data_IF_223493683465
#
_entry.id   IF_223493683465
#
_cell.length_a   1.000
_cell.length_b   1.000
_cell.length_c   1.000
_cell.angle_alpha   90.00
_cell.angle_beta   90.00
_cell.angle_gamma   90.00
#
_symmetry.space_group_name_H-M   'P 1'
#
loop_
_entity.id
_entity.type
_entity.pdbx_description
1 polymer ?
#
# COMPACT_ATOMS: atom_id res chain seq x y z
N UNK A 1 -11.51 24.82 9.20
CA UNK A 1 -12.21 23.80 9.04
C UNK A 1 -12.86 24.59 7.27
N UNK A 2 -12.86 25.87 6.73
CA UNK A 2 -13.06 26.46 5.40
C UNK A 2 -11.31 25.85 4.87
N UNK A 3 -10.76 26.35 5.33
CA UNK A 3 -9.25 25.66 4.62
C UNK A 3 -8.85 24.21 4.58
N UNK A 4 -9.65 23.65 5.74
CA UNK A 4 -9.47 22.09 5.33
C UNK A 4 -9.81 21.30 4.31
N UNK A 5 -11.57 21.79 4.38
CA UNK A 5 -11.86 21.24 3.04
C UNK A 5 -11.47 22.06 2.06
N UNK A 6 -11.04 23.11 1.46
CA UNK A 6 -10.04 23.59 0.48
C UNK A 6 -9.15 22.79 0.13
N UNK A 7 -8.46 22.51 0.97
CA UNK A 7 -7.45 21.35 0.75
C UNK A 7 -7.50 20.08 0.12
N UNK A 8 -8.61 19.45 1.23
CA UNK A 8 -9.02 18.36 0.59
C UNK A 8 -9.50 18.10 -0.80
N UNK A 9 -10.47 19.33 -1.07
CA UNK A 9 -10.88 19.58 -2.33
C UNK A 9 -10.20 19.83 -3.64
N UNK A 10 -9.04 20.16 -2.99
CA UNK A 10 -7.76 20.93 -4.14
C UNK A 10 -6.72 19.63 -3.95
N UNK A 11 -6.88 18.39 -3.53
CA UNK A 11 -6.15 17.35 -3.29
C UNK A 11 -4.61 17.77 -2.04
N UNK A 12 -4.72 19.00 -1.55
CA UNK A 12 -3.73 19.30 -1.32
C UNK A 12 -3.77 18.58 0.36
N UNK A 13 -2.34 18.85 1.00
CA UNK A 13 -1.69 18.08 2.10
C UNK A 13 -2.91 19.05 3.34
N UNK A 14 -3.41 18.19 4.29
CA UNK A 14 -4.59 19.15 5.26
C UNK A 14 -3.05 19.21 6.65
N UNK A 15 -2.72 20.79 6.75
CA UNK A 15 -1.53 21.18 7.53
C UNK A 15 -2.23 20.36 9.31
N UNK A 16 -3.47 20.34 9.47
CA UNK A 16 -3.36 19.85 10.67
C UNK A 16 -3.99 18.10 10.98
N UNK A 17 -2.68 17.73 12.01
CA UNK A 17 -3.13 16.46 12.30
C UNK A 17 -4.37 16.05 12.78
N UNK A 18 -5.12 15.27 12.74
CA UNK A 18 -6.58 14.32 13.25
C UNK A 18 -6.30 14.48 15.05
N UNK A 19 -7.26 14.46 15.49
CA UNK A 19 -7.42 14.75 17.44
C UNK A 19 -7.01 13.38 17.67
N UNK A 20 -7.59 12.44 17.19
CA UNK A 20 -6.65 11.24 17.79
C UNK A 20 -6.13 10.47 16.59
N UNK A 21 -4.73 10.56 16.50
CA UNK A 21 -3.51 10.25 16.20
C UNK A 21 -2.69 9.50 16.64
N UNK A 22 -2.78 8.19 17.21
CA UNK A 22 -1.71 7.29 17.59
C UNK A 22 -0.49 7.44 16.62
N UNK A 23 0.54 7.56 18.12
CA UNK A 23 2.17 7.33 16.35
C UNK A 23 2.14 5.82 16.27
N UNK A 24 1.74 6.05 14.86
CA UNK A 24 1.95 4.63 13.82
C UNK A 24 3.47 4.61 13.57
N UNK A 25 4.07 3.45 13.92
CA UNK A 25 5.28 2.81 13.56
C UNK A 25 5.16 2.06 12.23
N UNK A 26 5.91 1.77 11.40
CA UNK A 26 6.30 0.69 10.56
C UNK A 26 7.87 0.24 10.86
N UNK A 27 7.79 -0.90 11.39
CA UNK A 27 9.08 -1.79 11.02
C UNK A 27 9.45 -1.71 9.70
N UNK A 28 8.61 -2.06 8.59
CA UNK A 28 9.36 -2.36 7.56
C UNK A 28 8.07 -1.54 6.33
N UNK A 29 9.17 -1.12 5.69
CA UNK A 29 7.73 -0.72 4.32
C UNK A 29 9.04 -1.25 3.39
N UNK A 30 7.69 -1.67 1.91
CA UNK A 30 8.38 -2.16 0.34
C UNK A 30 9.24 -1.35 0.35
N UNK A 31 10.39 -1.49 -0.51
CA UNK A 31 11.33 -0.55 -1.24
C UNK A 31 10.53 -0.35 -2.53
N UNK A 32 10.03 -0.66 -3.27
CA UNK A 32 9.74 -0.80 -4.69
C UNK A 32 8.45 -0.13 -4.94
N UNK A 33 7.67 0.15 -3.90
CA UNK A 33 6.33 0.53 -3.93
C UNK A 33 5.97 1.63 -3.03
N UNK A 34 5.88 2.69 -3.27
CA UNK A 34 5.66 4.06 -2.44
C UNK A 34 6.38 3.97 -1.18
N UNK A 35 7.80 4.18 -1.26
CA UNK A 35 8.75 4.28 -0.36
C UNK A 35 8.61 5.87 0.25
N UNK A 36 9.39 5.82 1.36
CA UNK A 36 9.39 7.17 1.92
C UNK A 36 10.32 8.05 0.68
N UNK A 37 9.94 8.98 0.41
CA UNK A 37 10.43 9.95 -0.53
C UNK A 37 11.90 10.54 -0.23
N UNK A 38 12.86 10.60 -0.37
CA UNK A 38 14.07 11.45 -0.49
C UNK A 38 13.72 12.72 -0.07
N UNK A 39 14.09 13.83 0.54
CA UNK A 39 14.24 14.91 0.70
C UNK A 39 14.41 15.80 -0.44
N UNK A 40 14.78 15.41 -1.67
CA UNK A 40 14.80 16.28 -3.35
C UNK A 40 13.84 15.75 -3.38
N UNK A 41 13.30 14.65 -3.64
CA UNK A 41 11.94 14.24 -4.04
C UNK A 41 10.70 14.86 -3.51
N UNK A 42 11.20 15.03 -2.25
CA UNK A 42 9.83 15.49 -1.14
C UNK A 42 9.68 16.94 -1.81
N UNK A 43 10.56 17.89 -2.29
CA UNK A 43 11.05 19.18 -2.62
C UNK A 43 10.50 19.38 -4.42
N UNK A 44 11.17 18.53 -5.05
CA UNK A 44 11.22 18.98 -6.87
C UNK A 44 9.97 17.71 -7.26
N UNK A 45 9.65 16.75 -6.12
CA UNK A 45 8.69 16.05 -7.22
C UNK A 45 9.21 14.48 -7.21
N UNK A 46 8.51 13.66 -8.26
CA UNK A 46 9.02 12.34 -9.16
C UNK A 46 9.37 12.87 -10.04
N UNK A 47 10.57 12.36 -10.80
CA UNK A 47 11.03 12.57 -12.08
C UNK A 47 10.51 11.44 -13.07
N UNK A 48 10.40 10.20 -12.52
CA UNK A 48 10.17 9.27 -13.45
C UNK A 48 8.52 8.51 -13.35
N UNK A 49 8.04 8.54 -14.43
CA UNK A 49 6.45 8.03 -14.16
C UNK A 49 6.71 6.24 -14.68
N UNK A 50 7.58 6.44 -15.27
CA UNK A 50 7.37 4.69 -15.43
C UNK A 50 7.33 3.53 -14.31
N UNK A 51 7.88 4.22 -13.29
CA UNK A 51 8.15 3.08 -12.20
C UNK A 51 6.78 3.54 -10.90
N UNK A 52 5.69 4.62 -11.89
CA UNK A 52 4.52 5.09 -11.15
C UNK A 52 3.55 3.47 -10.45
N UNK A 53 3.27 3.25 -9.54
CA UNK A 53 2.04 1.95 -9.52
C UNK A 53 0.65 3.00 -10.06
N UNK A 54 -0.29 2.60 -10.76
CA UNK A 54 -1.85 2.36 -11.30
C UNK A 54 -2.00 1.70 -10.17
N UNK A 55 -1.96 0.11 -10.24
CA UNK A 55 -2.78 -0.44 -8.69
C UNK A 55 -1.85 -1.06 -7.73
N UNK A 56 -2.21 -0.65 -6.88
CA UNK A 56 -1.47 -1.43 -5.09
C UNK A 56 -2.46 -2.21 -4.83
N UNK A 57 -2.06 -3.79 -4.81
CA UNK A 57 -2.93 -5.30 -3.94
C UNK A 57 -2.19 -4.49 -3.10
N UNK A 58 -3.56 -5.04 -1.93
CA UNK A 58 -2.86 -5.54 -0.35
C UNK A 58 -3.38 -5.98 0.25
N UNK A 59 -2.84 -7.53 0.83
CA UNK A 59 -3.04 -8.63 1.55
C UNK A 59 -3.03 -8.38 2.84
N UNK A 60 -3.76 -8.54 3.34
CA UNK A 60 -3.99 -8.60 5.16
C UNK A 60 -3.44 -9.83 5.33
N UNK A 61 -2.06 -10.34 6.12
CA UNK A 61 -1.91 -11.89 6.24
C UNK A 61 -1.14 -11.82 7.41
N UNK A 62 -1.85 -13.23 7.81
CA UNK A 62 -0.48 -13.30 9.06
C UNK A 62 0.07 -13.81 8.95
N UNK A 63 0.93 -13.51 9.95
CA UNK A 63 2.63 -13.02 10.56
C UNK A 63 3.08 -14.87 9.70
N UNK A 64 2.55 -15.97 10.23
CA UNK A 64 2.71 -17.07 10.18
C UNK A 64 2.26 -17.65 8.71
N UNK A 65 1.24 -16.97 8.19
CA UNK A 65 1.23 -17.75 6.63
C UNK A 65 1.88 -17.11 5.75
N UNK A 66 3.11 -17.79 5.78
CA UNK A 66 4.04 -18.00 4.81
C UNK A 66 3.39 -18.47 3.25
N UNK A 67 3.53 -19.87 3.84
CA UNK A 67 2.82 -20.42 2.33
C UNK A 67 1.20 -19.73 1.59
N UNK A 68 0.55 -19.07 2.46
CA UNK A 68 -0.83 -18.72 1.37
C UNK A 68 0.12 -17.21 0.69
N UNK A 69 1.20 -16.52 1.46
CA UNK A 69 1.34 -15.20 0.99
C UNK A 69 2.39 -15.90 -0.62
N UNK A 70 3.31 -17.26 -0.02
CA UNK A 70 3.85 -17.70 -1.49
C UNK A 70 2.83 -18.22 -2.56
N UNK A 71 1.86 -18.87 -2.51
CA UNK A 71 0.72 -19.23 -3.05
C UNK A 71 0.28 -17.79 -3.83
N UNK A 72 -0.02 -16.94 -3.34
CA UNK A 72 -0.23 -15.50 -3.75
C UNK A 72 0.40 -14.98 -4.98
N UNK A 73 1.94 -14.95 -4.12
CA UNK A 73 2.62 -14.67 -5.22
C UNK A 73 2.93 -15.51 -6.44
N UNK A 74 3.00 -16.91 -6.66
CA UNK A 74 2.76 -17.44 -7.52
C UNK A 74 1.60 -17.46 -8.76
N UNK A 75 0.64 -17.64 -8.06
CA UNK A 75 -0.68 -17.47 -8.16
C UNK A 75 -0.62 -15.87 -9.66
N UNK A 76 -0.01 -15.05 -8.96
CA UNK A 76 0.00 -13.67 -9.45
C UNK A 76 1.06 -13.20 -11.17
N UNK A 77 0.91 -13.60 -11.94
CA UNK A 77 1.66 -12.49 -12.95
C UNK A 77 1.36 -11.95 -13.43
N UNK A 78 1.82 -10.61 -12.77
CA UNK A 78 1.30 -8.75 -12.87
C UNK A 78 2.38 -8.57 -14.07
N UNK A 79 2.80 -9.29 -15.24
CA UNK A 79 3.11 -8.52 -16.63
C UNK A 79 2.10 -8.12 -17.54
N UNK A 80 1.96 -6.41 -17.20
CA UNK A 80 0.81 -5.89 -17.83
C UNK A 80 2.17 -4.76 -18.84
N UNK A 81 1.73 -4.40 -19.96
CA UNK A 81 2.26 -3.54 -20.70
C UNK A 81 2.08 -1.89 -19.98
N UNK A 82 0.59 -1.68 -20.07
CA UNK A 82 0.33 -0.41 -20.28
C UNK A 82 -0.31 0.00 -18.48
N UNK A 83 -0.35 -1.20 -17.73
CA UNK A 83 -0.46 -1.07 -16.07
C UNK A 83 0.25 -1.82 -14.94
N UNK A 84 0.86 -0.95 -14.17
CA UNK A 84 1.82 -1.36 -13.49
C UNK A 84 1.23 -1.80 -12.15
N UNK A 85 1.04 -2.87 -11.59
CA UNK A 85 0.26 -3.49 -10.66
C UNK A 85 1.50 -3.44 -9.63
N UNK A 86 1.40 -3.68 -8.09
CA UNK A 86 2.19 -3.48 -7.20
C UNK A 86 1.73 -5.00 -6.53
N UNK A 87 2.21 -5.85 -6.04
CA UNK A 87 1.20 -6.70 -4.76
C UNK A 87 2.31 -6.51 -3.39
N UNK A 88 1.57 -6.43 -2.46
CA UNK A 88 2.10 -6.11 -0.83
C UNK A 88 1.12 -7.37 0.13
N UNK A 89 2.12 -7.31 1.03
CA UNK A 89 1.84 -8.07 1.96
C UNK A 89 1.61 -7.11 3.61
N UNK A 90 0.45 -7.01 4.15
CA UNK A 90 0.36 -6.48 5.26
C UNK A 90 0.31 -7.05 6.91
N UNK A 91 1.60 -6.97 7.67
CA UNK A 91 1.19 -8.03 8.75
C UNK A 91 1.81 -6.96 10.16
N UNK A 92 1.32 -7.65 11.12
CA UNK A 92 2.39 -6.90 12.26
C UNK A 92 3.46 -7.83 13.08
N UNK A 93 3.72 -7.48 14.37
CA UNK A 93 5.04 -7.84 14.51
C UNK A 93 5.58 -9.54 14.75
N UNK A 94 6.25 -9.63 13.91
CA UNK A 94 6.66 -11.41 14.31
C UNK A 94 7.17 -11.95 15.37
N UNK A 95 6.99 -12.63 16.31
CA UNK A 95 7.63 -13.32 17.36
C UNK A 95 8.72 -13.78 16.77
N UNK A 96 9.12 -14.15 15.82
CA UNK A 96 10.26 -14.64 15.16
C UNK A 96 10.83 -13.94 13.95
N UNK A 97 12.32 -13.09 14.25
CA UNK A 97 12.64 -12.49 12.93
C UNK A 97 13.39 -12.69 11.78
N UNK A 98 12.53 -13.65 10.80
CA UNK A 98 13.38 -14.33 9.79
C UNK A 98 12.52 -13.84 8.80
N UNK A 99 11.36 -12.93 8.01
CA UNK A 99 10.94 -12.97 7.11
C UNK A 99 11.84 -11.65 6.09
N UNK A 100 12.59 -12.65 5.61
CA UNK A 100 13.60 -10.88 4.81
C UNK A 100 13.51 -11.39 3.67
N UNK A 101 13.12 -12.60 2.96
CA UNK A 101 13.15 -13.45 1.77
C UNK A 101 12.53 -12.24 0.20
N UNK A 102 11.26 -11.72 0.78
CA UNK A 102 10.71 -10.81 -0.15
C UNK A 102 10.80 -8.99 0.33
N UNK A 103 10.51 -8.49 -0.76
CA UNK A 103 10.59 -6.89 -0.45
C UNK A 103 8.84 -6.62 -0.51
N UNK A 104 8.13 -7.48 0.03
CA UNK A 104 6.51 -7.46 -0.50
C UNK A 104 6.04 -6.92 1.04
N UNK A 105 6.79 -7.08 2.28
CA UNK A 105 5.83 -6.96 3.38
C UNK A 105 5.86 -5.65 3.56
N UNK A 106 4.54 -4.95 4.71
CA UNK A 106 4.30 -3.76 4.79
C UNK A 106 4.06 -4.47 6.90
N UNK A 107 5.38 -4.39 7.44
CA UNK A 107 5.08 -4.52 9.04
C UNK A 107 4.95 -3.32 9.76
N UNK A 108 3.69 -3.40 9.97
CA UNK A 108 3.54 -2.51 11.38
C UNK A 108 3.93 -3.23 12.86
N UNK A 109 4.26 -1.96 13.88
CA UNK A 109 4.80 -2.35 15.40
C UNK A 109 3.60 -2.42 16.18
N UNK A 110 2.59 -3.49 15.89
CA UNK A 110 1.52 -4.03 16.47
C UNK A 110 1.22 -5.65 16.94
N UNK A 111 1.13 -5.91 17.67
CA UNK A 111 0.84 -7.58 18.01
C UNK A 111 -0.12 -7.92 17.11
N UNK A 112 0.41 -9.21 16.20
CA UNK A 112 -0.88 -9.63 15.11
C UNK A 112 -1.49 -10.45 15.45
N UNK A 113 -2.90 -10.29 15.79
CA UNK A 113 -3.99 -11.08 16.25
C UNK A 113 -5.44 -10.16 15.67
N UNK A 114 -6.20 -11.24 16.02
CA UNK A 114 -7.47 -11.28 15.18
C UNK A 114 -8.47 -9.86 15.88
N UNK A 115 -8.23 -9.72 17.17
CA UNK A 115 -8.52 -8.47 17.35
C UNK A 115 -8.00 -7.47 17.53
N UNK A 116 -6.94 -7.43 16.52
CA UNK A 116 -5.97 -6.20 16.04
C UNK A 116 -6.37 -6.03 14.78
N UNK A 117 -7.07 -6.48 14.07
CA UNK A 117 -7.35 -6.62 12.24
C UNK A 117 -7.35 -4.85 11.95
N UNK A 118 -8.36 -4.36 12.88
CA UNK A 118 -8.52 -2.64 12.74
C UNK A 118 -7.58 -1.96 12.89
N UNK A 119 -6.71 -2.19 13.51
CA UNK A 119 -4.91 -1.91 13.84
C UNK A 119 -4.13 -2.11 12.67
N UNK A 120 -4.54 -3.37 12.21
CA UNK A 120 -3.94 -4.03 10.90
C UNK A 120 -4.20 -2.89 9.61
N UNK A 121 -5.17 -2.69 9.44
CA UNK A 121 -6.42 -2.10 8.05
C UNK A 121 -5.56 -0.69 8.42
N UNK A 122 -5.90 0.04 9.85
CA UNK A 122 -5.73 1.56 9.97
C UNK A 122 -4.03 1.80 9.74
N UNK A 123 -2.92 0.77 10.33
CA UNK A 123 -1.84 0.50 9.49
C UNK A 123 -1.25 0.83 7.83
N UNK A 124 -1.90 -0.23 7.36
CA UNK A 124 -2.01 0.34 5.44
C UNK A 124 -2.55 1.41 4.98
N UNK A 125 -3.58 2.07 5.57
CA UNK A 125 -4.21 2.99 5.13
C UNK A 125 -3.11 4.37 5.53
N UNK A 126 -2.88 4.52 6.49
CA UNK A 126 -2.12 5.32 6.79
C UNK A 126 -0.32 5.62 5.93
N UNK A 127 -0.15 4.07 5.46
CA UNK A 127 1.34 4.10 4.88
C UNK A 127 0.46 4.41 3.57
N UNK A 128 -0.36 4.16 3.10
CA UNK A 128 -1.03 4.83 1.28
C UNK A 128 -0.93 5.94 1.42
N UNK A 129 -1.61 6.94 2.58
CA UNK A 129 -2.17 8.15 2.41
C UNK A 129 -0.54 9.08 2.56
N UNK A 130 0.68 8.50 3.31
CA UNK A 130 1.24 9.23 3.72
C UNK A 130 2.40 8.85 2.84
N UNK A 131 2.87 7.84 2.03
CA UNK A 131 4.00 7.73 0.98
C UNK A 131 3.36 7.51 -0.42
N UNK A 132 2.08 7.00 -0.82
CA UNK A 132 1.83 6.22 -2.20
C UNK A 132 1.26 7.62 -2.21
N UNK A 133 0.62 8.70 -2.13
CA UNK A 133 -0.02 9.79 -2.30
C UNK A 133 0.30 10.88 -3.72
N UNK A 134 1.75 10.75 -3.59
CA UNK A 134 2.62 11.30 -4.75
C UNK A 134 2.09 10.64 -6.26
N UNK A 135 1.62 9.32 -5.94
CA UNK A 135 1.57 8.39 -6.89
C UNK A 135 0.07 8.09 -7.53
N UNK A 136 -0.92 8.59 -6.33
CA UNK A 136 -2.43 8.29 -6.87
C UNK A 136 -3.08 7.14 -7.35
N UNK A 137 -2.23 5.63 -6.80
CA UNK A 137 -2.65 4.74 -7.12
C UNK A 137 -4.70 4.18 -6.81
N UNK A 138 -4.70 3.24 -7.59
CA UNK A 138 -6.04 2.09 -6.92
C UNK A 138 -5.69 1.24 -5.97
N UNK A 139 -6.02 1.52 -5.04
CA UNK A 139 -5.92 0.12 -3.76
C UNK A 139 -6.78 -0.92 -4.39
N UNK A 140 -6.52 -2.24 -3.72
CA UNK A 140 -7.13 -3.34 -3.76
C UNK A 140 -7.10 -3.77 -2.51
N UNK A 141 -7.37 -3.60 -1.15
CA UNK A 141 -7.77 -4.08 -0.01
C UNK A 141 -8.05 -5.71 0.20
N UNK A 142 -7.56 -7.18 0.13
CA UNK A 142 -8.00 -8.06 0.60
C UNK A 142 -7.52 -8.91 1.92
N UNK A 143 -8.09 -9.95 1.71
CA UNK A 143 -7.25 -10.88 3.10
C UNK A 143 -6.59 -12.10 1.89
N UNK A 144 -5.52 -12.84 2.82
CA UNK A 144 -5.14 -13.38 2.23
C UNK A 144 -5.64 -14.78 1.58
N UNK A 145 -7.17 -15.00 2.27
CA UNK A 145 -8.00 -16.17 1.56
C UNK A 145 -8.66 -16.27 0.29
N UNK A 146 -8.43 -14.87 -0.05
CA UNK A 146 -9.39 -14.44 -1.35
C UNK A 146 -8.63 -14.12 -2.05
N UNK A 147 -8.66 -14.09 -3.57
CA UNK A 147 -7.97 -13.78 -4.92
C UNK A 147 -8.63 -12.70 -5.34
N UNK A 148 -8.18 -11.91 -6.39
CA UNK A 148 -8.93 -11.24 -7.17
C UNK A 148 -8.76 -11.94 -8.79
N UNK A 149 -9.08 -11.77 -9.57
CA UNK A 149 -9.29 -12.02 -11.10
C UNK A 149 -8.56 -10.41 -12.00
N UNK A 150 -6.82 -10.81 -11.93
CA UNK A 150 -6.06 -9.31 -12.33
C UNK A 150 -6.65 -9.03 -13.80
N UNK A 151 -6.78 -9.94 -14.42
CA UNK A 151 -7.73 -9.65 -15.73
C UNK A 151 -8.92 -8.98 -16.29
N UNK A 152 -9.85 -9.03 -15.11
CA UNK A 152 -11.29 -7.83 -15.04
C UNK A 152 -10.72 -6.71 -14.26
N UNK A 153 -9.81 -6.80 -13.54
CA UNK A 153 -9.55 -5.74 -12.71
C UNK A 153 -8.78 -4.47 -13.46
N UNK A 154 -7.86 -5.12 -14.80
CA UNK A 154 -6.58 -4.44 -15.65
C UNK A 154 -7.82 -3.90 -16.37
N UNK A 155 -8.78 -4.75 -16.96
CA UNK A 155 -9.64 -3.86 -17.91
C UNK A 155 -10.51 -2.80 -16.94
N UNK A 156 -11.18 -2.88 -16.33
CA UNK A 156 -11.64 -1.95 -15.11
C UNK A 156 -10.69 -0.84 -14.77
N UNK A 157 -9.37 -1.01 -14.67
CA UNK A 157 -8.40 0.29 -14.72
C UNK A 157 -8.27 1.00 -16.25
N UNK A 158 -8.24 0.06 -17.11
CA UNK A 158 -8.42 0.88 -18.52
C UNK A 158 -9.53 1.66 -18.46
N UNK A 159 -10.65 1.37 -18.58
CA UNK A 159 -11.89 1.80 -18.30
C UNK A 159 -12.37 3.42 -17.63
N UNK A 160 -11.36 3.43 -16.59
CA UNK A 160 -11.29 4.39 -15.43
C UNK A 160 -10.05 6.16 -16.34
N UNK A 161 -9.00 5.19 -16.70
CA UNK A 161 -8.25 6.26 -16.69
C UNK A 161 -8.29 5.95 -18.84
N UNK A 162 -8.32 6.18 -19.41
CA UNK A 162 -8.68 6.69 -20.77
C UNK A 162 -7.29 6.93 -21.25
N UNK A 163 -6.56 7.74 -20.71
CA UNK A 163 -5.18 8.18 -21.02
C UNK A 163 -3.74 7.27 -20.78
N UNK A 164 -4.35 6.11 -20.39
CA UNK A 164 -3.38 5.10 -19.93
C UNK A 164 -2.74 4.72 -21.40
#
# INVERSE_FOLDING_TARGET
MRETLQSLINGKPVLQPPIFNPPIRFLRVPSYVCSPLTPAQAKFGLTDDSSRPNVVIIYRSGVYNFEERNYLRKLYHLAYTDVNIHLIFSIGLPRSATDNEHDDLLVGDFEDSYYNLLLKLFHTFQWAARFCRPYEPIFVFLDDDHAVNTDKLVRFVRDLTPEL
#
